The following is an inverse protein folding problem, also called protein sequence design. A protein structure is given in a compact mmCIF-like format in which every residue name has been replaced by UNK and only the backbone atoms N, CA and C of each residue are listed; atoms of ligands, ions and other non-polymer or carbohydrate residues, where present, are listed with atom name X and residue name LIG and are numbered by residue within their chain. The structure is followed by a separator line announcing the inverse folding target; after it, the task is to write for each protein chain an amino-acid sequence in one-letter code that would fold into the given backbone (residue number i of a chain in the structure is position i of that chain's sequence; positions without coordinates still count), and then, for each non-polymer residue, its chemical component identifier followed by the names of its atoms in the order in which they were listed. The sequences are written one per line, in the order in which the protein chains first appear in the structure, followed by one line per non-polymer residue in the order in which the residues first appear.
data_IF_147736877454
#
_entry.id   IF_147736877454
#
_cell.length_a   1.000
_cell.length_b   1.000
_cell.length_c   1.000
_cell.angle_alpha   90.00
_cell.angle_beta   90.00
_cell.angle_gamma   90.00
#
_symmetry.space_group_name_H-M   'P 1'
#
loop_
_entity.id
_entity.type
_entity.pdbx_description
1 polymer ?
#
# COMPACT_ATOMS: atom_id res chain seq x y z
N UNK A 1 12.72 -21.42 -30.87
CA UNK A 1 12.98 -20.39 -29.43
C UNK A 1 12.49 -20.27 -27.95
N UNK A 2 13.35 -21.03 -27.30
CA UNK A 2 12.81 -20.90 -25.68
C UNK A 2 11.74 -19.79 -25.43
N UNK A 3 10.73 -20.12 -24.20
CA UNK A 3 10.69 -19.11 -23.30
C UNK A 3 10.80 -19.05 -22.13
N UNK A 4 10.79 -18.01 -21.48
CA UNK A 4 11.91 -17.92 -20.19
C UNK A 4 10.81 -17.01 -19.57
N UNK A 5 10.47 -17.13 -18.09
CA UNK A 5 9.88 -16.74 -17.22
C UNK A 5 10.55 -15.65 -16.62
N UNK A 6 9.79 -14.28 -15.98
CA UNK A 6 10.35 -13.43 -14.98
C UNK A 6 8.93 -12.71 -14.43
N UNK A 7 9.32 -11.71 -13.57
CA UNK A 7 8.35 -11.37 -13.02
C UNK A 7 8.79 -9.62 -12.45
N UNK A 8 7.80 -9.20 -11.70
CA UNK A 8 8.22 -7.35 -11.62
C UNK A 8 7.54 -7.33 -9.99
N UNK A 9 8.52 -6.74 -9.11
CA UNK A 9 7.51 -6.55 -7.83
C UNK A 9 7.19 -4.80 -8.06
N UNK A 10 6.63 -3.99 -7.80
CA UNK A 10 6.42 -2.92 -7.84
C UNK A 10 5.85 -1.97 -6.02
N UNK A 11 6.52 -1.48 -5.47
CA UNK A 11 5.91 -0.68 -4.67
C UNK A 11 5.17 0.53 -5.00
N UNK A 12 3.77 0.64 -4.62
CA UNK A 12 2.94 1.72 -5.08
C UNK A 12 2.23 2.05 -3.68
N UNK A 13 1.90 3.30 -3.98
CA UNK A 13 0.36 3.99 -2.88
C UNK A 13 -0.45 4.07 -3.43
N UNK A 14 -1.34 3.63 -2.35
CA UNK A 14 -3.03 2.98 -2.69
C UNK A 14 -4.17 3.48 -1.95
N UNK A 15 -5.56 3.80 -1.82
CA UNK A 15 -5.86 4.35 -1.26
C UNK A 15 -6.39 2.56 -0.72
N UNK A 16 -6.83 2.87 0.50
CA UNK A 16 -7.64 1.17 1.08
C UNK A 16 -8.93 2.10 1.64
N UNK A 17 -10.07 0.90 1.32
CA UNK A 17 -11.31 0.78 1.89
C UNK A 17 -11.71 0.15 2.85
N UNK A 18 -11.67 0.65 4.48
CA UNK A 18 -12.33 -0.25 5.10
C UNK A 18 -13.84 0.45 5.43
N UNK A 19 -14.91 -0.82 5.61
CA UNK A 19 -16.14 -0.86 5.64
C UNK A 19 -15.67 -0.83 6.73
N UNK A 20 -17.18 0.07 7.77
CA UNK A 20 -17.45 -0.72 9.26
C UNK A 20 -18.73 0.49 9.51
N UNK A 21 -19.24 -0.24 10.63
CA UNK A 21 -20.98 -0.06 11.04
C UNK A 21 -20.39 0.76 12.76
N UNK A 22 -21.54 2.09 13.20
CA UNK A 22 -21.74 2.28 14.02
C UNK A 22 -22.75 1.87 14.92
N UNK A 23 -22.93 1.53 16.05
CA UNK A 23 -24.09 1.25 16.76
C UNK A 23 -24.58 2.95 17.07
N UNK A 24 -25.82 3.31 17.14
CA UNK A 24 -26.39 4.61 17.40
C UNK A 24 -27.97 4.36 16.93
N UNK A 25 -28.79 5.43 17.74
CA UNK A 25 -30.29 5.38 17.62
C UNK A 25 -30.62 6.71 16.78
N UNK A 26 -29.51 7.05 16.37
CA UNK A 26 -29.95 8.15 14.60
C UNK A 26 -28.91 8.03 13.99
N UNK A 27 -29.12 8.47 12.41
CA UNK A 27 -28.10 8.59 12.10
C UNK A 27 -26.80 9.81 12.48
N UNK A 28 -27.90 10.80 12.76
CA UNK A 28 -26.84 12.14 13.46
C UNK A 28 -25.98 11.46 14.61
N UNK A 29 -26.48 10.67 15.48
CA UNK A 29 -25.79 10.54 16.37
C UNK A 29 -24.26 9.53 16.21
N UNK A 30 -24.38 8.67 14.98
CA UNK A 30 -23.54 7.73 14.56
C UNK A 30 -22.60 9.06 13.62
N UNK A 31 -22.83 9.63 13.07
CA UNK A 31 -22.03 10.86 12.32
C UNK A 31 -21.38 11.43 13.63
N UNK A 32 -21.77 12.01 14.66
CA UNK A 32 -20.91 12.47 15.61
C UNK A 32 -20.11 11.51 16.28
N UNK A 33 -20.18 10.22 16.43
CA UNK A 33 -19.36 9.36 16.68
C UNK A 33 -18.19 9.33 16.04
N UNK A 34 -18.46 9.22 14.53
CA UNK A 34 -17.27 8.88 13.70
C UNK A 34 -16.50 10.61 13.64
N UNK A 35 -17.18 11.53 13.85
CA UNK A 35 -16.36 13.04 13.39
C UNK A 35 -15.77 12.54 14.70
N UNK A 36 -16.25 12.38 16.46
CA UNK A 36 -15.36 12.57 17.09
C UNK A 36 -14.02 11.35 17.16
N UNK A 37 -13.59 10.87 16.16
CA UNK A 37 -12.46 10.02 16.10
C UNK A 37 -11.49 10.84 15.10
N UNK A 38 -11.84 12.94 14.44
CA UNK A 38 -10.95 12.92 13.97
C UNK A 38 -10.17 12.75 12.73
N UNK A 39 -10.59 11.84 12.26
CA UNK A 39 -10.17 11.20 10.67
C UNK A 39 -9.21 10.29 11.21
N UNK A 40 -8.84 9.18 12.42
CA UNK A 40 -7.61 8.74 12.99
C UNK A 40 -8.58 7.48 12.03
N UNK A 41 -7.65 6.24 11.95
CA UNK A 41 -7.25 4.87 11.06
C UNK A 41 -8.18 4.27 12.12
N UNK A 42 -9.92 3.90 11.28
CA UNK A 42 -10.35 3.11 12.05
C UNK A 42 -10.15 2.05 12.81
N UNK A 43 -9.07 1.61 12.33
CA UNK A 43 -8.47 0.00 12.61
C UNK A 43 -8.16 0.27 14.02
N UNK A 44 -7.13 1.21 14.37
CA UNK A 44 -6.77 2.04 15.62
C UNK A 44 -8.05 2.53 16.67
N UNK A 45 -8.88 2.49 15.86
CA UNK A 45 -10.37 2.90 17.10
C UNK A 45 -10.85 1.71 18.18
N UNK A 46 -10.77 2.45 19.35
CA UNK A 46 -11.18 1.16 20.45
C UNK A 46 -12.53 2.15 20.77
N UNK A 47 -14.22 1.55 20.15
CA UNK A 47 -15.01 2.16 21.07
C UNK A 47 -15.69 0.82 20.64
N UNK A 48 -16.76 0.47 21.79
CA UNK A 48 -17.50 -0.92 21.29
C UNK A 48 -18.90 -0.39 20.61
N UNK A 49 -19.26 0.55 20.07
CA UNK A 49 -20.36 0.60 19.12
C UNK A 49 -19.51 0.68 17.84
N UNK A 50 -18.30 0.62 17.37
CA UNK A 50 -17.57 0.32 16.20
C UNK A 50 -17.74 -1.11 15.83
N UNK A 51 -17.98 -1.55 14.60
CA UNK A 51 -17.56 -2.96 14.09
C UNK A 51 -17.08 -3.20 12.59
N UNK A 52 -15.96 -3.67 12.73
CA UNK A 52 -15.03 -3.49 11.30
C UNK A 52 -15.51 -4.42 10.64
N UNK A 53 -15.55 -4.08 9.11
CA UNK A 53 -16.15 -4.87 8.67
C UNK A 53 -14.92 -5.57 7.52
N UNK A 54 -15.32 -5.54 5.89
CA UNK A 54 -13.97 -5.83 5.14
C UNK A 54 -12.82 -4.68 4.95
N UNK A 55 -12.18 -5.24 4.43
CA UNK A 55 -11.36 -3.78 4.25
C UNK A 55 -10.50 -4.60 2.05
N UNK A 56 -10.61 -3.17 1.26
CA UNK A 56 -10.45 -3.47 0.06
C UNK A 56 -8.94 -2.25 -0.36
N UNK A 57 -7.98 -2.86 -0.66
CA UNK A 57 -7.30 -1.90 -1.71
C UNK A 57 -7.62 -1.62 -3.04
N UNK A 58 -7.70 -0.49 -2.78
CA UNK A 58 -8.34 0.37 -4.48
C UNK A 58 -7.12 0.34 -5.44
N UNK A 59 -7.09 -0.40 -6.06
CA UNK A 59 -6.14 -0.81 -7.14
C UNK A 59 -5.83 0.53 -7.88
N UNK A 60 -7.34 0.81 -8.70
CA UNK A 60 -7.15 1.86 -9.23
C UNK A 60 -6.74 3.04 -9.19
N UNK A 61 -6.49 3.29 -7.76
CA UNK A 61 -5.83 4.36 -6.99
C UNK A 61 -4.12 4.39 -6.96
N UNK A 62 -3.52 3.62 -7.61
CA UNK A 62 -2.50 3.20 -7.13
C UNK A 62 -1.26 3.93 -8.06
N UNK A 63 -0.40 4.69 -7.25
CA UNK A 63 0.42 5.43 -7.82
C UNK A 63 1.99 4.75 -8.23
N UNK A 64 2.99 5.09 -8.51
CA UNK A 64 4.06 4.54 -8.49
C UNK A 64 4.70 5.32 -7.23
N UNK A 65 5.76 4.40 -6.58
CA UNK A 65 6.45 4.91 -5.79
C UNK A 65 7.86 4.90 -6.16
N UNK A 66 8.91 6.53 -6.48
CA UNK A 66 9.88 6.55 -6.43
C UNK A 66 11.07 6.37 -5.54
N UNK A 67 12.10 5.56 -6.08
CA UNK A 67 13.21 5.09 -4.70
C UNK A 67 13.36 6.42 -3.66
N UNK A 68 13.72 7.71 -4.62
CA UNK A 68 13.74 9.00 -3.65
C UNK A 68 12.17 9.39 -2.51
N UNK A 69 11.69 8.55 -2.59
CA UNK A 69 10.06 8.48 -1.62
C UNK A 69 9.77 7.83 -0.78
N UNK A 70 11.02 6.61 -1.21
CA UNK A 70 11.53 5.18 -0.78
C UNK A 70 12.38 5.28 -0.01
N UNK A 71 13.19 6.64 0.86
CA UNK A 71 14.50 6.38 1.12
C UNK A 71 15.87 5.81 0.11
N UNK A 72 15.66 6.05 -0.78
CA UNK A 72 16.57 5.28 -1.62
C UNK A 72 16.29 3.88 -2.05
N UNK A 73 15.40 3.23 -1.31
CA UNK A 73 15.35 1.81 -1.52
C UNK A 73 14.61 1.51 -2.81
N UNK A 74 14.94 0.26 -3.44
CA UNK A 74 14.09 -0.44 -4.17
C UNK A 74 12.49 0.23 -4.43
N UNK A 75 11.94 0.38 -5.64
CA UNK A 75 10.67 0.27 -5.36
C UNK A 75 10.27 -0.40 -6.80
N UNK A 76 11.30 -0.99 -7.44
CA UNK A 76 11.20 -1.95 -8.24
C UNK A 76 12.13 -2.63 -8.34
N UNK A 77 11.49 -4.27 -8.07
CA UNK A 77 12.41 -5.72 -8.52
C UNK A 77 12.44 -6.22 -9.23
N UNK A 78 13.03 -6.95 -10.31
CA UNK A 78 13.25 -8.00 -11.51
C UNK A 78 13.66 -9.26 -11.77
N UNK A 79 12.83 -10.28 -11.12
CA UNK A 79 13.26 -11.67 -10.60
C UNK A 79 12.91 -12.42 -11.88
N UNK A 80 14.03 -13.85 -12.27
CA UNK A 80 13.70 -14.92 -12.57
C UNK A 80 12.62 -15.51 -12.05
N UNK A 81 11.98 -16.53 -12.80
CA UNK A 81 11.16 -18.12 -12.59
C UNK A 81 12.07 -18.25 -11.25
N UNK A 82 12.90 -18.54 -10.92
CA UNK A 82 13.63 -19.14 -9.64
C UNK A 82 13.67 -17.94 -8.66
N UNK A 83 13.22 -16.88 -8.46
CA UNK A 83 12.71 -15.89 -7.69
C UNK A 83 14.25 -15.06 -7.42
N UNK A 84 15.25 -15.38 -8.07
CA UNK A 84 16.53 -14.91 -8.25
C UNK A 84 16.83 -13.07 -8.92
N UNK A 85 16.94 -12.39 -7.72
CA UNK A 85 17.44 -10.50 -8.06
C UNK A 85 17.83 -10.91 -9.43
N UNK A 86 17.69 -10.03 -10.55
CA UNK A 86 18.20 -9.65 -11.53
C UNK A 86 18.53 -7.94 -11.97
N UNK A 87 17.84 -7.29 -11.21
CA UNK A 87 17.62 -6.10 -11.27
C UNK A 87 17.11 -5.07 -10.28
N UNK A 88 17.99 -4.09 -10.17
CA UNK A 88 16.69 -3.21 -9.32
C UNK A 88 16.71 -1.74 -9.21
N UNK A 89 15.82 -0.81 -8.80
CA UNK A 89 16.21 0.70 -9.22
C UNK A 89 16.49 1.40 -7.58
N UNK A 90 16.75 1.05 -6.90
CA UNK A 90 17.86 1.63 -5.46
C UNK A 90 18.29 2.09 -6.03
N UNK A 91 18.27 3.58 -5.10
CA UNK A 91 19.74 4.11 -5.38
C UNK A 91 20.52 4.18 -4.01
N UNK A 92 21.73 3.20 -4.50
CA UNK A 92 22.50 3.08 -3.93
C UNK A 92 23.71 3.59 -4.73
N UNK A 93 25.28 3.88 -4.27
CA UNK A 93 26.02 4.56 -5.03
C UNK A 93 26.82 3.48 -5.84
N UNK A 94 26.54 1.69 -5.55
CA UNK A 94 26.72 0.91 -6.74
C UNK A 94 26.09 1.10 -7.88
N UNK A 95 25.18 1.47 -8.28
CA UNK A 95 24.41 1.71 -9.18
C UNK A 95 24.33 3.01 -10.78
N UNK A 96 25.80 3.70 -10.01
CA UNK A 96 26.55 4.26 -11.09
C UNK A 96 27.53 3.89 -11.88
N UNK A 97 28.00 2.49 -11.15
CA UNK A 97 29.46 1.87 -11.84
C UNK A 97 29.32 1.01 -12.71
N UNK A 98 27.90 0.63 -13.26
CA UNK A 98 27.43 -0.76 -14.43
C UNK A 98 26.88 0.06 -15.47
N UNK A 99 26.89 0.93 -15.87
CA UNK A 99 26.80 2.11 -17.04
C UNK A 99 27.87 2.17 -17.96
N UNK A 100 28.91 1.59 -17.76
CA UNK A 100 29.95 1.76 -19.10
C UNK A 100 29.91 0.15 -20.32
#
# INVERSE_FOLDING_TARGET
MGKFEFYQDCKVTSWERDYFTVEANSYEEAEAIVRSWRCKDVSNIIDSRLSHGRSEALRDTSELLFPEENDGYSTIEIFNQEGESIMTNALNEDNYERND
#
